data_IF_002310685730
#
_entry.id   IF_002310685730
#
_cell.length_a   1.000
_cell.length_b   1.000
_cell.length_c   1.000
_cell.angle_alpha   90.00
_cell.angle_beta   90.00
_cell.angle_gamma   90.00
#
_symmetry.space_group_name_H-M   'P 1'
#
loop_
_entity.id
_entity.type
_entity.pdbx_description
1 polymer ?
#
# COMPACT_ATOMS: atom_id res chain seq x y z
N UNK A 1 -2.41 6.97 24.56
CA UNK A 1 -1.88 6.17 23.43
C UNK A 1 -1.96 5.94 22.51
N UNK A 2 -0.59 5.33 21.96
CA UNK A 2 -0.88 4.99 20.37
C UNK A 2 0.00 3.94 20.05
N UNK A 3 -0.86 2.94 19.28
CA UNK A 3 -0.28 1.92 18.98
C UNK A 3 -0.53 1.50 17.57
N UNK A 4 0.52 1.55 17.07
CA UNK A 4 0.70 0.81 15.41
C UNK A 4 0.83 -0.60 15.40
N UNK A 5 0.81 -1.55 14.77
CA UNK A 5 0.94 -2.92 14.36
C UNK A 5 1.17 -2.87 12.76
N UNK A 6 2.25 -2.93 12.19
CA UNK A 6 2.62 -3.29 11.03
C UNK A 6 3.40 -5.07 10.58
N UNK A 7 3.54 -5.20 9.86
CA UNK A 7 4.28 -6.26 9.31
C UNK A 7 5.52 -6.20 8.19
N UNK A 8 6.95 -6.37 8.30
CA UNK A 8 8.06 -6.07 8.18
C UNK A 8 8.79 -7.27 7.86
N UNK A 9 9.97 -6.86 6.74
CA UNK A 9 11.24 -7.90 6.87
C UNK A 9 12.03 -7.71 7.98
N UNK A 10 12.64 -8.83 8.26
CA UNK A 10 13.29 -9.34 9.70
C UNK A 10 14.52 -8.53 9.70
N UNK A 11 15.16 -8.03 8.21
CA UNK A 11 16.38 -7.28 8.84
C UNK A 11 16.17 -5.54 8.46
N UNK A 12 14.79 -4.96 8.47
CA UNK A 12 14.64 -4.15 8.72
C UNK A 12 13.82 -3.66 10.12
N UNK A 13 13.78 -4.66 11.12
CA UNK A 13 13.54 -4.51 12.31
C UNK A 13 13.49 -3.24 13.28
N UNK A 14 15.05 -3.01 13.30
CA UNK A 14 15.43 -1.67 13.94
C UNK A 14 15.08 -0.46 13.40
N UNK A 15 15.37 -0.71 11.90
CA UNK A 15 14.85 0.64 11.53
C UNK A 15 13.25 1.35 11.43
N UNK A 16 12.60 0.18 10.77
CA UNK A 16 11.11 0.39 11.22
C UNK A 16 10.61 0.59 12.84
N UNK A 17 10.85 0.08 13.69
CA UNK A 17 10.24 0.52 14.81
C UNK A 17 10.96 1.87 15.40
N UNK A 18 12.39 2.20 15.01
CA UNK A 18 12.57 3.80 15.16
C UNK A 18 11.54 5.10 14.20
N UNK A 19 11.02 4.38 12.98
CA UNK A 19 10.75 5.18 12.23
C UNK A 19 8.93 5.26 12.30
N UNK A 20 8.47 4.13 12.87
CA UNK A 20 6.96 4.54 13.79
C UNK A 20 7.31 4.66 14.61
N UNK A 21 8.13 4.86 16.03
CA UNK A 21 8.01 5.98 17.29
C UNK A 21 8.54 7.35 16.67
N UNK A 22 9.75 7.31 15.76
CA UNK A 22 9.63 9.43 15.20
C UNK A 22 8.35 9.82 14.49
N UNK A 23 7.79 8.97 13.55
CA UNK A 23 6.20 9.38 13.07
C UNK A 23 5.28 9.53 14.02
N UNK A 24 4.83 9.01 15.08
CA UNK A 24 4.06 9.72 15.61
C UNK A 24 4.57 10.86 17.21
N UNK A 25 5.83 11.07 17.13
CA UNK A 25 6.02 11.83 18.48
C UNK A 25 5.53 13.50 18.23
N UNK A 26 5.43 13.75 17.47
CA UNK A 26 4.90 15.22 17.22
C UNK A 26 3.19 14.97 18.11
N UNK A 27 2.20 14.00 17.34
CA UNK A 27 1.03 13.36 17.20
C UNK A 27 0.97 13.31 19.34
N UNK A 28 1.93 12.39 19.56
CA UNK A 28 2.13 12.10 21.29
C UNK A 28 2.19 13.15 21.55
N UNK A 29 2.91 14.22 21.10
CA UNK A 29 2.89 15.63 21.92
C UNK A 29 1.91 16.16 22.21
N UNK A 30 1.26 17.01 20.93
CA UNK A 30 0.04 17.52 21.05
C UNK A 30 -1.32 16.85 21.47
N UNK A 31 -1.29 15.55 21.44
CA UNK A 31 -1.95 14.85 22.16
C UNK A 31 -2.10 14.99 23.92
N UNK A 32 -0.96 14.72 24.18
CA UNK A 32 -0.78 15.39 25.94
C UNK A 32 -0.60 16.47 26.19
N UNK A 33 -0.82 17.30 25.07
CA UNK A 33 -1.06 18.77 25.77
C UNK A 33 -2.52 19.09 25.88
N UNK A 34 -3.37 18.61 24.49
CA UNK A 34 -4.61 18.76 24.60
C UNK A 34 -5.68 17.71 26.00
N UNK A 35 -5.06 16.72 26.13
CA UNK A 35 -5.32 16.03 27.24
C UNK A 35 -5.01 16.23 28.51
N UNK A 36 -3.95 16.64 28.83
CA UNK A 36 -3.05 16.74 29.58
C UNK A 36 -2.37 15.61 30.17
N UNK A 37 -2.41 14.85 29.50
CA UNK A 37 -1.87 13.62 29.94
C UNK A 37 -0.60 12.83 29.46
N UNK A 38 0.05 12.00 29.72
CA UNK A 38 1.58 11.31 28.93
C UNK A 38 1.29 10.71 28.27
N UNK A 39 1.20 11.04 26.84
CA UNK A 39 0.63 10.03 25.48
C UNK A 39 2.52 9.08 25.35
N UNK A 40 1.97 8.16 25.24
CA UNK A 40 3.36 6.92 24.40
C UNK A 40 2.87 6.51 23.49
N UNK A 41 3.82 6.18 22.58
CA UNK A 41 3.72 5.28 21.24
C UNK A 41 4.05 3.74 21.97
N UNK A 42 3.62 3.03 21.52
CA UNK A 42 3.99 1.61 21.38
C UNK A 42 4.22 1.08 19.71
N UNK A 43 5.48 0.91 18.72
CA UNK A 43 5.46 0.26 17.50
C UNK A 43 5.49 -0.83 18.03
N UNK A 44 3.93 -1.76 17.25
CA UNK A 44 4.39 -3.40 17.60
C UNK A 44 4.62 -3.87 16.34
N UNK A 45 5.69 -4.69 15.84
CA UNK A 45 6.11 -5.04 14.74
C UNK A 45 6.47 -6.67 14.71
N UNK A 46 5.90 -6.95 14.00
CA UNK A 46 6.19 -8.63 13.75
C UNK A 46 6.78 -8.72 12.57
N UNK A 47 7.17 -9.72 12.36
CA UNK A 47 7.28 -10.82 10.72
C UNK A 47 6.22 -11.60 10.44
N UNK A 48 6.20 -11.79 8.54
CA UNK A 48 5.03 -12.64 8.53
C UNK A 48 5.27 -14.58 9.35
N UNK A 49 6.30 -14.37 9.80
CA UNK A 49 7.11 -16.05 9.83
C UNK A 49 6.80 -15.69 11.79
N UNK A 50 6.66 -14.88 12.05
CA UNK A 50 6.30 -14.77 13.51
C UNK A 50 7.36 -14.72 14.61
N UNK A 51 8.72 -14.21 13.71
CA UNK A 51 9.73 -13.46 14.83
C UNK A 51 9.38 -11.99 14.70
N UNK A 52 9.92 -11.94 16.49
CA UNK A 52 9.12 -10.28 16.77
C UNK A 52 10.64 -9.60 17.21
N UNK A 53 10.54 -8.29 17.62
CA UNK A 53 11.76 -7.70 17.72
C UNK A 53 12.10 -7.89 19.67
N UNK A 54 13.05 -7.59 19.96
CA UNK A 54 13.81 -7.95 21.48
C UNK A 54 12.90 -6.94 22.33
N UNK A 55 12.32 -6.03 21.75
CA UNK A 55 10.90 -4.56 22.96
C UNK A 55 9.66 -5.58 22.82
N UNK A 56 9.26 -6.83 21.38
CA UNK A 56 7.84 -7.20 21.95
C UNK A 56 7.51 -7.39 22.90
N UNK A 57 8.19 -8.49 23.59
CA UNK A 57 8.12 -8.75 25.13
C UNK A 57 7.63 -7.84 25.76
N UNK A 58 8.56 -6.38 26.04
CA UNK A 58 8.10 -5.64 26.63
C UNK A 58 6.52 -5.16 26.52
N UNK A 59 6.29 -4.97 25.27
CA UNK A 59 5.23 -4.18 24.78
C UNK A 59 3.86 -4.95 24.92
N UNK A 60 4.39 -6.44 24.85
CA UNK A 60 3.17 -7.28 25.50
C UNK A 60 2.67 -7.07 26.86
N UNK A 61 4.07 -7.23 27.59
CA UNK A 61 3.66 -7.33 29.01
C UNK A 61 2.88 -5.86 29.40
N UNK A 62 3.66 -4.63 29.09
CA UNK A 62 2.50 -3.38 29.22
C UNK A 62 1.59 -3.11 28.63
N UNK A 63 1.06 -3.84 27.70
CA UNK A 63 -0.31 -3.93 26.91
C UNK A 63 -1.33 -5.32 27.39
N UNK A 64 -0.72 -5.80 28.50
CA UNK A 64 -1.20 -6.83 28.82
C UNK A 64 -2.23 -8.12 28.04
N UNK A 65 -1.55 -8.14 26.74
CA UNK A 65 -2.29 -8.62 25.59
C UNK A 65 -1.36 -10.19 25.73
N UNK A 66 -2.80 -10.78 25.91
CA UNK A 66 -2.91 -12.52 25.91
C UNK A 66 -2.02 -12.72 24.52
N UNK A 67 -2.18 -14.01 24.36
CA UNK A 67 -1.53 -15.35 23.47
C UNK A 67 -2.06 -15.04 22.39
N UNK A 68 -3.62 -15.32 22.36
CA UNK A 68 -5.02 -15.69 21.79
C UNK A 68 -5.12 -14.33 21.13
N UNK A 69 -4.86 -13.11 21.57
CA UNK A 69 -5.31 -11.49 21.22
C UNK A 69 -4.17 -11.13 19.97
N UNK A 70 -2.91 -11.67 20.66
CA UNK A 70 -1.54 -11.68 19.59
C UNK A 70 -1.84 -12.14 18.22
N UNK A 71 -2.50 -13.59 18.54
CA UNK A 71 -2.19 -14.79 17.24
C UNK A 71 -3.42 -13.51 16.41
N UNK A 72 -4.69 -13.15 16.91
CA UNK A 72 -6.35 -12.39 16.27
C UNK A 72 -5.15 -11.18 15.49
N UNK A 73 -4.59 -10.36 16.23
CA UNK A 73 -3.77 -9.09 15.74
C UNK A 73 -3.29 -9.85 14.60
N UNK A 74 -2.15 -11.03 14.64
CA UNK A 74 -1.78 -11.08 13.58
C UNK A 74 -2.11 -11.67 12.14
N UNK A 75 -3.41 -12.48 12.59
CA UNK A 75 -4.48 -12.79 11.25
C UNK A 75 -5.02 -11.82 10.69
N UNK A 76 -5.36 -10.63 11.37
CA UNK A 76 -5.63 -9.36 10.81
C UNK A 76 -5.01 -9.03 10.14
N UNK A 77 -3.75 -8.16 10.63
CA UNK A 77 -2.38 -7.75 9.55
C UNK A 77 -2.49 -8.48 8.57
N UNK A 78 -2.39 -9.72 8.56
CA UNK A 78 -1.91 -10.95 7.29
C UNK A 78 -3.15 -10.32 6.25
N UNK A 79 -4.38 -10.54 6.74
CA UNK A 79 -5.61 -10.46 5.90
C UNK A 79 -5.34 -8.99 5.64
N UNK A 80 -5.70 -8.15 6.40
CA UNK A 80 -5.51 -6.26 5.80
C UNK A 80 -4.64 -6.54 5.02
N UNK A 81 -3.35 -7.00 4.74
CA UNK A 81 -2.08 -6.89 4.05
C UNK A 81 -2.35 -7.37 2.43
N UNK A 82 -3.17 -8.93 2.71
CA UNK A 82 -3.56 -9.64 1.73
C UNK A 82 -3.97 -8.59 0.57
N UNK A 83 -5.35 -8.29 1.56
CA UNK A 83 -5.83 -7.63 0.78
C UNK A 83 -5.43 -6.14 0.50
N UNK A 84 -4.91 -5.78 0.79
CA UNK A 84 -4.05 -4.23 0.00
C UNK A 84 -3.66 -4.75 -1.26
N UNK A 85 -2.62 -5.79 -1.09
CA UNK A 85 -1.59 -6.62 -2.34
C UNK A 85 -2.70 -6.78 -3.16
N UNK A 86 -3.78 -7.33 -2.95
CA UNK A 86 -4.88 -7.88 -4.09
C UNK A 86 -5.73 -6.89 -4.81
N UNK A 87 -5.83 -5.88 -3.62
CA UNK A 87 -6.32 -4.61 -4.18
C UNK A 87 -5.61 -3.47 -4.96
N UNK A 88 -3.90 -3.59 -5.19
CA UNK A 88 -3.03 -3.27 -5.69
C UNK A 88 -2.87 -3.37 -6.94
N UNK A 89 -2.98 -5.02 -7.04
CA UNK A 89 -3.26 -5.82 -8.06
C UNK A 89 -4.29 -5.66 -9.42
N UNK A 90 -5.16 -5.26 -8.90
CA UNK A 90 -6.65 -5.27 -9.20
C UNK A 90 -6.09 -3.83 -9.95
N UNK A 91 -5.77 -2.61 -9.51
CA UNK A 91 -5.87 -1.30 -9.74
C UNK A 91 -4.86 -1.35 -11.02
N UNK A 92 -3.59 -2.10 -10.62
CA UNK A 92 -2.48 -2.36 -11.59
C UNK A 92 -3.27 -2.57 -13.13
N UNK A 93 -3.87 -3.43 -12.79
CA UNK A 93 -4.30 -4.44 -14.29
C UNK A 93 -5.52 -3.46 -14.70
N UNK A 94 -6.42 -2.59 -13.61
CA UNK A 94 -7.00 -1.89 -14.41
C UNK A 94 -7.21 -0.69 -15.62
N UNK A 95 -5.44 -0.68 -14.79
CA UNK A 95 -4.64 0.64 -15.44
C UNK A 95 -3.67 0.40 -16.70
N UNK A 96 -3.43 -0.82 -16.72
CA UNK A 96 -2.93 -1.57 -17.90
C UNK A 96 -4.06 -1.65 -18.69
N UNK A 97 -5.38 -2.80 -18.69
CA UNK A 97 -6.33 -2.56 -19.65
C UNK A 97 -7.14 -1.33 -19.98
N UNK A 98 -6.97 0.07 -19.45
CA UNK A 98 -7.34 1.45 -19.69
C UNK A 98 -6.26 1.96 -20.78
N UNK A 99 -4.54 1.98 -20.38
CA UNK A 99 -4.05 2.50 -21.46
C UNK A 99 -4.29 1.48 -22.84
N UNK A 100 -3.98 0.24 -22.50
CA UNK A 100 -4.72 -0.63 -23.79
C UNK A 100 -5.59 -0.43 -24.98
N UNK A 101 -6.80 -0.28 -23.90
CA UNK A 101 -7.72 0.83 -24.54
C UNK A 101 -7.40 1.90 -25.73
N UNK A 102 -7.26 3.03 -25.01
CA UNK A 102 -6.59 4.51 -25.08
C UNK A 102 -5.57 3.97 -26.41
N UNK A 103 -4.58 3.47 -26.55
CA UNK A 103 -3.70 2.53 -27.41
C UNK A 103 -4.39 1.99 -28.66
N UNK A 104 -5.39 1.35 -28.46
CA UNK A 104 -5.52 0.43 -29.39
C UNK A 104 -6.57 1.29 -30.15
N UNK A 105 -7.66 2.66 -29.41
CA UNK A 105 -8.59 3.63 -30.22
C UNK A 105 -7.88 4.63 -30.82
N UNK A 106 -6.59 4.98 -30.32
CA UNK A 106 -5.40 5.43 -31.34
C UNK A 106 -4.96 5.30 -32.21
N UNK A 107 -4.66 4.12 -32.77
CA UNK A 107 -4.33 3.37 -33.15
C UNK A 107 -5.36 2.79 -34.25
N UNK A 108 -6.53 2.54 -34.07
CA UNK A 108 -7.86 2.63 -34.84
C UNK A 108 -8.01 3.39 -35.71
N UNK A 109 -8.08 5.04 -34.86
CA UNK A 109 -8.07 6.15 -35.81
C UNK A 109 -6.88 6.95 -36.88
N UNK A 110 -5.83 6.15 -36.40
CA UNK A 110 -4.49 6.69 -37.46
C UNK A 110 -5.02 5.75 -38.39
N UNK A 111 -5.36 4.72 -38.34
CA UNK A 111 -5.79 3.54 -39.44
C UNK A 111 -7.08 4.20 -40.46
N UNK A 112 -7.95 4.25 -39.97
CA UNK A 112 -9.17 5.28 -40.38
C UNK A 112 -8.61 6.33 -41.66
N UNK A 113 -7.61 7.68 -40.78
CA UNK A 113 -6.90 8.60 -41.53
C UNK A 113 -6.02 8.00 -42.93
N UNK A 114 -5.64 7.29 -42.50
CA UNK A 114 -5.06 6.30 -43.70
C UNK A 114 -5.47 5.93 -44.42
N UNK A 115 -6.61 5.59 -44.20
CA UNK A 115 -7.44 5.06 -45.56
C UNK A 115 -8.31 5.67 -45.65
N UNK A 116 -8.71 6.46 -45.59
CA UNK A 116 -8.95 7.88 -46.14
C UNK A 116 -8.27 8.96 -47.26
N UNK A 117 -7.26 8.59 -46.72
CA UNK A 117 -6.27 9.09 -47.73
C UNK A 117 -5.78 8.53 -48.80
N UNK A 118 -6.43 7.57 -49.38
CA UNK A 118 -6.36 6.90 -50.90
C UNK A 118 -7.63 6.93 -51.12
N UNK A 119 -8.49 7.63 -51.87
CA UNK A 119 -8.51 7.77 -53.54
C UNK A 119 -8.66 8.85 -54.00
N UNK A 120 -7.70 9.17 -54.85
CA UNK A 120 -8.11 10.20 -55.65
C UNK A 120 -7.17 10.15 -56.81
N UNK A 121 -6.60 8.65 -57.64
CA UNK A 121 -6.39 8.32 -58.36
C UNK A 121 -6.69 7.60 -59.71
N UNK A 122 -7.95 7.84 -59.87
CA UNK A 122 -8.75 7.32 -61.21
C UNK A 122 -9.19 7.68 -61.45
N UNK A 123 -9.37 8.88 -62.37
CA UNK A 123 -9.96 9.34 -64.03
C UNK A 123 -9.57 10.91 -64.20
N UNK A 124 -8.55 10.84 -65.01
CA UNK A 124 -8.00 11.77 -65.52
C UNK A 124 -7.08 10.67 -67.06
N UNK A 125 -8.06 10.00 -67.88
CA UNK A 125 -7.24 9.91 -69.21
C UNK A 125 -8.39 10.63 -70.15
N UNK A 126 -8.24 11.22 -70.92
CA UNK A 126 -8.82 12.10 -71.83
C UNK A 126 -9.05 10.86 -73.24
N UNK A 127 -9.96 11.57 -73.86
CA UNK A 127 -10.68 11.60 -75.26
C UNK A 127 -11.24 10.17 -75.83
#
# INVERSE_FOLDING_TARGET
MIIEVGITDLDLFPVVENEKLRKYDLLANELGLIHKCRTKIIPYVMTWDGVVTNFHKKYLKELDVQPHLEAYIQSLVLKKTLESISLERRHGHDMDDAKEKELNEAVASLVDLSQRALPTAVSLHDN
#
